data_IF_775283708939
#
_entry.id   IF_775283708939
#
_cell.length_a   1.000
_cell.length_b   1.000
_cell.length_c   1.000
_cell.angle_alpha   90.00
_cell.angle_beta   90.00
_cell.angle_gamma   90.00
#
_symmetry.space_group_name_H-M   'P 1'
#
loop_
_entity.id
_entity.type
_entity.pdbx_description
1 polymer ?
#
# COMPACT_ATOMS: atom_id res chain seq x y z
N UNK A 1 16.39 8.42 68.36
CA UNK A 1 15.27 8.05 67.75
C UNK A 1 15.17 7.99 66.15
N UNK A 2 15.52 6.76 65.25
CA UNK A 2 15.98 6.51 64.14
C UNK A 2 14.73 6.59 63.44
N UNK A 3 13.98 7.16 62.86
CA UNK A 3 13.27 6.85 61.58
C UNK A 3 13.81 5.89 60.31
N UNK A 4 12.69 4.96 60.87
CA UNK A 4 12.77 3.54 60.08
C UNK A 4 12.06 4.09 58.60
N UNK A 5 13.04 4.37 57.84
CA UNK A 5 12.10 4.12 56.45
C UNK A 5 11.83 2.31 55.96
N UNK A 6 10.68 2.08 55.96
CA UNK A 6 10.03 0.93 55.31
C UNK A 6 9.75 1.03 54.27
N UNK A 7 11.16 0.67 53.63
CA UNK A 7 11.22 0.20 52.26
C UNK A 7 9.93 -0.84 51.89
N UNK A 8 8.40 -0.31 51.16
CA UNK A 8 7.32 -1.15 50.95
C UNK A 8 7.82 -2.36 49.64
N UNK A 9 7.58 -3.93 50.82
CA UNK A 9 7.89 -4.72 49.64
C UNK A 9 7.04 -4.90 48.24
N UNK A 10 7.68 -5.83 47.15
CA UNK A 10 7.19 -5.54 46.14
C UNK A 10 5.66 -6.53 46.15
N UNK A 11 5.71 -7.06 46.88
CA UNK A 11 4.42 -7.62 47.44
C UNK A 11 3.67 -6.92 47.61
N UNK A 12 3.74 -5.37 48.67
CA UNK A 12 2.86 -4.98 49.57
C UNK A 12 2.46 -3.75 47.98
N UNK A 13 3.38 -3.33 46.96
CA UNK A 13 3.09 -2.83 45.50
C UNK A 13 1.98 -3.31 44.86
N UNK A 14 1.91 -4.47 44.85
CA UNK A 14 0.98 -5.40 43.59
C UNK A 14 -0.66 -5.63 44.72
N UNK A 15 -0.53 -5.25 45.96
CA UNK A 15 -2.09 -5.19 46.68
C UNK A 15 -2.37 -3.67 46.24
N UNK A 16 -1.61 -3.17 46.09
CA UNK A 16 -2.18 -1.43 45.83
C UNK A 16 -2.84 -0.96 44.54
N UNK A 17 -2.70 -2.31 43.76
CA UNK A 17 -3.35 -2.48 42.36
C UNK A 17 -4.96 -2.30 42.66
N UNK A 18 -5.54 -1.87 41.95
CA UNK A 18 -6.88 -1.16 41.67
C UNK A 18 -7.64 -2.68 41.11
N UNK A 19 -9.06 -3.36 42.01
CA UNK A 19 -9.54 -4.16 40.71
C UNK A 19 -10.01 -3.57 39.65
N UNK A 20 -10.25 -4.25 38.48
CA UNK A 20 -10.92 -3.79 37.62
C UNK A 20 -12.58 -3.36 38.01
N UNK A 21 -13.27 -3.69 38.75
CA UNK A 21 -14.68 -3.53 39.11
C UNK A 21 -14.23 -1.97 39.47
N UNK A 22 -13.36 -1.88 40.44
CA UNK A 22 -13.15 -0.48 41.05
C UNK A 22 -12.76 0.88 40.19
N UNK A 23 -11.69 0.18 39.33
CA UNK A 23 -11.16 0.92 38.08
C UNK A 23 -12.73 1.48 37.56
N UNK A 24 -13.72 0.45 37.17
CA UNK A 24 -14.95 0.93 35.98
C UNK A 24 -15.78 1.85 36.99
N UNK A 25 -15.86 2.26 38.47
CA UNK A 25 -16.30 3.00 39.36
C UNK A 25 -15.95 4.17 39.11
N UNK A 26 -14.83 5.03 37.85
CA UNK A 26 -13.70 5.71 38.58
C UNK A 26 -14.46 6.91 37.23
N UNK A 27 -15.20 8.22 37.57
CA UNK A 27 -15.52 8.76 36.87
C UNK A 27 -15.25 9.10 35.40
N UNK A 28 -13.47 9.25 34.88
CA UNK A 28 -13.41 8.93 33.28
C UNK A 28 -13.69 7.85 32.61
N UNK A 29 -13.80 6.44 33.43
CA UNK A 29 -13.80 5.51 32.93
C UNK A 29 -15.65 5.48 32.66
N UNK A 30 -16.04 5.98 33.43
CA UNK A 30 -17.84 6.03 33.47
C UNK A 30 -17.92 7.01 31.96
N UNK A 31 -17.37 7.95 32.07
CA UNK A 31 -17.61 8.31 30.65
C UNK A 31 -17.05 7.80 29.06
N UNK A 32 -16.04 7.13 29.16
CA UNK A 32 -15.68 5.99 28.26
C UNK A 32 -16.70 5.50 28.25
N UNK A 33 -17.25 4.67 28.91
CA UNK A 33 -18.26 3.08 29.08
C UNK A 33 -19.75 4.22 28.26
N UNK A 34 -19.63 5.27 28.40
CA UNK A 34 -21.50 6.03 27.92
C UNK A 34 -20.63 6.09 26.27
N UNK A 35 -19.63 5.99 25.68
CA UNK A 35 -18.92 6.45 24.69
C UNK A 35 -18.78 5.33 23.52
N UNK A 36 -18.50 4.15 24.40
CA UNK A 36 -17.78 3.05 24.09
C UNK A 36 -18.09 1.56 24.74
N UNK A 37 -17.99 0.35 23.40
CA UNK A 37 -18.29 -1.00 24.15
C UNK A 37 -17.46 -1.11 25.63
N UNK A 38 -18.34 -1.67 26.61
CA UNK A 38 -17.48 -2.15 27.84
C UNK A 38 -16.80 -3.30 27.75
N UNK A 39 -16.88 -3.61 26.89
CA UNK A 39 -15.86 -5.34 26.88
C UNK A 39 -14.49 -4.14 26.01
N UNK A 40 -14.42 -3.58 25.05
CA UNK A 40 -13.32 -2.55 24.65
C UNK A 40 -12.52 -1.91 26.16
N UNK A 41 -13.66 -1.11 26.79
CA UNK A 41 -12.68 -0.29 27.75
C UNK A 41 -12.04 -1.02 28.93
N UNK A 42 -12.87 -2.59 29.10
CA UNK A 42 -12.26 -3.53 30.16
C UNK A 42 -11.20 -4.25 29.71
N UNK A 43 -11.27 -4.17 28.36
CA UNK A 43 -9.57 -5.06 27.83
C UNK A 43 -8.61 -3.92 28.00
N UNK A 44 -8.80 -2.38 27.86
CA UNK A 44 -8.27 -1.52 27.65
C UNK A 44 -7.34 -1.36 28.98
N UNK A 45 -8.62 -1.27 30.39
CA UNK A 45 -8.14 -1.31 31.49
C UNK A 45 -7.13 -2.55 31.85
N UNK A 46 -7.54 -4.04 31.48
CA UNK A 46 -6.79 -4.92 31.90
C UNK A 46 -5.50 -4.95 31.34
N UNK A 47 -4.77 -4.19 29.99
CA UNK A 47 -3.73 -3.92 29.64
C UNK A 47 -2.70 -2.86 30.48
N UNK A 48 -3.97 -1.42 30.58
CA UNK A 48 -2.69 -0.86 31.62
C UNK A 48 -2.50 -1.56 32.94
N UNK A 49 -3.48 -2.28 33.43
CA UNK A 49 -3.23 -2.96 34.74
C UNK A 49 -1.82 -3.47 34.48
N UNK A 50 -2.11 -4.74 33.80
CA UNK A 50 -0.38 -5.87 33.16
C UNK A 50 0.59 -4.61 33.24
N UNK A 51 0.43 -3.84 31.92
CA UNK A 51 2.03 -2.53 32.02
C UNK A 51 1.91 -2.27 33.47
N UNK A 52 1.28 -1.95 34.45
CA UNK A 52 2.01 -1.73 35.53
C UNK A 52 2.22 -2.41 36.72
N UNK A 53 1.34 -3.77 36.48
CA UNK A 53 2.45 -5.05 36.37
C UNK A 53 3.99 -5.41 36.47
N UNK A 54 4.23 -5.14 35.35
CA UNK A 54 5.62 -5.68 34.67
C UNK A 54 6.50 -4.23 35.02
N UNK A 55 6.20 -2.60 35.01
CA UNK A 55 6.74 -1.76 35.80
C UNK A 55 7.09 -1.92 37.30
N UNK A 56 6.03 -2.20 37.29
CA UNK A 56 6.15 -2.78 39.31
C UNK A 56 7.61 -4.40 39.40
N UNK A 57 7.48 -4.74 38.28
CA UNK A 57 8.64 -6.31 38.53
C UNK A 57 9.78 -5.59 37.94
N UNK A 58 9.97 -4.23 37.47
CA UNK A 58 11.55 -3.89 36.87
C UNK A 58 11.67 -3.03 37.42
N UNK A 59 11.33 -1.65 38.28
CA UNK A 59 11.87 -0.59 38.94
C UNK A 59 11.35 -1.38 40.45
N UNK A 60 13.03 -1.05 40.86
CA UNK A 60 13.06 -1.34 42.27
C UNK A 60 12.62 0.21 43.06
N UNK A 61 11.00 -0.43 43.72
CA UNK A 61 10.09 0.08 44.39
C UNK A 61 10.02 1.82 44.74
N UNK A 62 9.62 2.23 43.38
CA UNK A 62 9.06 3.62 44.26
C UNK A 62 8.08 3.40 45.05
N UNK A 63 7.76 4.41 46.13
CA UNK A 63 6.47 4.28 46.69
C UNK A 63 5.28 4.71 46.20
N UNK A 64 5.03 3.62 45.32
CA UNK A 64 3.08 4.30 45.11
C UNK A 64 2.04 3.78 45.71
N UNK A 65 1.20 4.95 46.04
CA UNK A 65 -0.01 4.29 46.36
C UNK A 65 -1.26 4.34 46.30
N UNK A 66 -2.58 3.38 46.38
CA UNK A 66 -3.29 2.95 45.47
C UNK A 66 -4.33 3.92 44.88
N UNK A 67 -3.96 5.36 45.08
CA UNK A 67 -4.39 6.54 44.41
C UNK A 67 -3.96 6.86 43.41
N UNK A 68 -2.23 7.02 43.23
CA UNK A 68 -1.08 7.32 42.35
C UNK A 68 -1.32 6.34 41.30
N UNK A 69 -1.31 4.78 41.62
CA UNK A 69 -1.73 3.33 41.15
C UNK A 69 -2.92 3.96 39.65
N UNK A 70 -3.94 4.43 40.63
CA UNK A 70 -5.40 4.61 39.74
C UNK A 70 -5.36 5.52 39.12
N UNK A 71 -4.86 6.88 39.09
CA UNK A 71 -4.64 7.73 38.17
C UNK A 71 -3.34 7.33 36.63
N UNK A 72 -2.94 6.34 37.22
CA UNK A 72 -1.74 6.40 36.19
C UNK A 72 -2.09 5.28 35.45
N UNK A 73 -3.30 4.22 35.87
CA UNK A 73 -4.36 3.38 35.20
C UNK A 73 -4.98 3.87 34.02
N UNK A 74 -5.61 4.52 34.72
CA UNK A 74 -6.57 5.64 34.04
C UNK A 74 -5.81 6.44 32.83
N UNK A 75 -4.62 6.96 33.57
CA UNK A 75 -4.10 7.93 31.82
C UNK A 75 -3.39 6.80 30.82
N UNK A 76 -3.03 5.72 31.24
CA UNK A 76 -2.57 5.05 30.73
C UNK A 76 -3.52 4.57 29.23
N UNK A 77 -4.74 4.14 30.09
CA UNK A 77 -6.00 3.44 29.44
C UNK A 77 -6.27 5.11 28.37
N UNK A 78 -6.57 5.93 29.20
CA UNK A 78 -6.63 7.35 28.16
C UNK A 78 -5.47 7.23 27.03
N UNK A 79 -4.48 7.52 27.25
CA UNK A 79 -3.58 7.53 25.80
C UNK A 79 -4.06 6.43 24.97
N UNK A 80 -3.93 4.82 25.57
CA UNK A 80 -3.84 3.90 24.66
C UNK A 80 -5.83 3.99 23.99
N UNK A 81 -6.58 4.41 24.31
CA UNK A 81 -8.12 4.80 24.14
C UNK A 81 -7.76 5.76 23.02
N UNK A 82 -7.25 6.70 23.03
CA UNK A 82 -6.50 8.36 22.31
C UNK A 82 -5.90 7.57 20.60
N UNK A 83 -4.84 7.11 21.86
CA UNK A 83 -4.05 6.49 20.45
C UNK A 83 -4.86 5.32 19.05
N UNK A 84 -6.05 5.00 19.85
CA UNK A 84 -6.75 3.97 19.07
C UNK A 84 -7.88 4.60 18.22
N UNK A 85 -8.11 5.58 18.26
CA UNK A 85 -8.99 6.44 17.62
C UNK A 85 -8.21 7.20 16.90
N UNK A 86 -7.17 7.80 17.10
CA UNK A 86 -6.17 8.36 16.66
C UNK A 86 -6.12 7.87 14.86
N UNK A 87 -6.66 7.71 13.95
CA UNK A 87 -6.01 7.08 12.47
C UNK A 87 -4.58 7.75 12.02
N UNK A 88 -3.48 6.42 12.00
CA UNK A 88 -2.64 6.66 11.80
C UNK A 88 -2.10 7.16 10.62
N UNK A 89 -3.17 7.15 9.95
CA UNK A 89 -2.96 8.21 8.44
C UNK A 89 -3.48 9.38 8.80
N UNK A 90 -2.67 10.45 8.43
CA UNK A 90 -2.99 12.11 8.50
C UNK A 90 -2.57 12.40 7.34
N UNK A 91 -3.47 13.99 7.12
CA UNK A 91 -2.67 14.95 6.24
C UNK A 91 -1.81 15.52 6.41
N UNK A 92 -0.98 15.71 5.52
CA UNK A 92 0.61 16.11 5.34
C UNK A 92 0.69 17.27 4.62
N UNK A 93 1.60 18.22 4.83
CA UNK A 93 1.64 19.76 3.85
C UNK A 93 3.14 18.84 3.42
N UNK A 94 3.44 18.87 2.56
CA UNK A 94 4.55 18.41 1.04
C UNK A 94 5.52 19.83 0.80
N UNK A 95 6.09 19.72 1.94
CA UNK A 95 7.53 20.44 1.95
C UNK A 95 8.67 20.46 1.02
N UNK A 96 8.93 19.16 0.15
CA UNK A 96 9.67 18.75 -0.72
C UNK A 96 10.41 19.10 -1.93
N UNK A 97 9.32 19.52 -2.62
CA UNK A 97 9.01 20.08 -4.39
C UNK A 97 8.68 19.03 -4.73
N UNK A 98 8.58 17.82 -4.41
CA UNK A 98 8.30 16.63 -5.18
C UNK A 98 6.95 16.39 -5.53
N UNK A 99 6.18 16.60 -6.75
CA UNK A 99 4.85 16.77 -7.06
C UNK A 99 4.18 15.41 -7.07
N UNK A 100 4.97 13.88 -7.35
CA UNK A 100 4.64 12.62 -7.45
C UNK A 100 5.08 11.80 -5.68
N UNK A 101 5.28 12.68 -5.12
CA UNK A 101 5.84 11.45 -3.84
C UNK A 101 5.31 10.62 -3.83
N UNK A 102 5.81 9.53 -3.69
CA UNK A 102 5.59 7.73 -3.92
C UNK A 102 4.94 7.62 -2.27
N UNK A 103 5.51 7.80 -0.99
CA UNK A 103 5.12 7.73 -0.20
C UNK A 103 4.52 8.68 0.93
N UNK A 104 3.93 9.66 0.16
CA UNK A 104 3.00 10.67 0.52
C UNK A 104 1.71 10.28 -0.29
N UNK A 105 1.40 9.46 -0.85
CA UNK A 105 0.31 9.49 -1.71
C UNK A 105 0.14 9.88 -3.31
N UNK A 106 0.89 10.16 -4.30
CA UNK A 106 1.18 10.22 -5.29
C UNK A 106 0.89 12.03 -5.48
N UNK A 107 -0.42 11.59 -6.44
CA UNK A 107 -0.99 12.74 -7.29
C UNK A 107 -2.07 12.96 -5.89
N UNK A 108 -2.48 14.11 -5.81
CA UNK A 108 -3.60 14.71 -4.95
C UNK A 108 -4.63 14.96 -5.76
N UNK A 109 -6.22 14.11 -4.94
CA UNK A 109 -7.37 14.82 -6.28
C UNK A 109 -7.57 16.20 -6.10
N UNK A 110 -8.47 16.96 -7.31
CA UNK A 110 -8.38 18.17 -7.65
C UNK A 110 -9.68 18.56 -6.84
N UNK A 111 -10.60 19.85 -6.61
CA UNK A 111 -11.45 19.48 -5.50
C UNK A 111 -13.10 18.95 -6.62
N UNK A 112 -12.95 19.02 -7.53
CA UNK A 112 -14.42 18.64 -8.56
C UNK A 112 -14.29 17.48 -8.70
N UNK A 113 -13.08 16.29 -8.52
CA UNK A 113 -13.17 15.00 -8.07
C UNK A 113 -13.16 14.56 -7.02
N UNK A 114 -13.04 15.59 -5.92
CA UNK A 114 -13.81 14.95 -4.52
C UNK A 114 -15.05 15.05 -4.26
N UNK A 115 -15.38 16.69 -4.73
CA UNK A 115 -17.11 16.41 -4.61
C UNK A 115 -17.73 15.49 -5.33
N UNK A 116 -17.44 15.27 -6.73
CA UNK A 116 -18.13 14.27 -7.22
C UNK A 116 -18.30 12.39 -6.50
N UNK A 117 -17.05 12.56 -6.44
CA UNK A 117 -16.62 10.94 -5.07
C UNK A 117 -17.12 10.88 -4.01
N UNK A 118 -17.48 12.09 -3.38
CA UNK A 118 -18.49 12.06 -2.03
C UNK A 118 -20.13 12.19 -2.55
N UNK A 119 -20.93 12.55 -3.16
CA UNK A 119 -21.66 12.26 -4.01
C UNK A 119 -21.89 11.24 -4.65
N UNK A 120 -20.92 10.73 -4.99
CA UNK A 120 -21.41 8.87 -5.44
C UNK A 120 -21.18 8.21 -4.07
N UNK A 121 -20.36 8.68 -3.25
CA UNK A 121 -20.42 7.52 -2.25
C UNK A 121 -21.13 7.75 -1.15
N UNK A 122 -22.05 8.50 -0.92
CA UNK A 122 -23.13 8.94 -0.66
C UNK A 122 -24.59 7.80 -0.97
N UNK A 123 -24.49 7.63 -1.82
CA UNK A 123 -25.50 6.94 -2.96
C UNK A 123 -25.19 5.91 -3.49
N UNK A 124 -26.12 5.35 -3.89
CA UNK A 124 -26.33 3.94 -5.19
C UNK A 124 -25.58 4.19 -6.28
N UNK A 125 -25.01 3.64 -7.02
CA UNK A 125 -24.23 3.97 -8.40
C UNK A 125 -24.51 2.77 -9.21
N UNK A 126 -24.61 3.07 -10.79
CA UNK A 126 -24.92 2.30 -11.46
C UNK A 126 -23.53 2.02 -12.14
N UNK A 127 -22.76 1.36 -11.35
CA UNK A 127 -21.20 0.59 -11.34
C UNK A 127 -21.27 -0.66 -11.89
N UNK A 128 -22.57 -1.34 -12.29
CA UNK A 128 -23.14 -2.84 -13.20
C UNK A 128 -24.44 -2.69 -13.49
N UNK A 129 -24.91 -1.56 -13.63
CA UNK A 129 -26.08 -1.16 -14.35
C UNK A 129 -26.22 -0.52 -15.16
N UNK A 130 -26.99 -1.01 -16.14
CA UNK A 130 -27.19 -0.57 -18.18
C UNK A 130 -28.59 0.12 -17.57
N UNK A 131 -29.08 1.48 -18.05
CA UNK A 131 -30.06 1.64 -18.37
C UNK A 131 -30.94 1.50 -19.56
N UNK A 132 -30.32 1.35 -20.62
CA UNK A 132 -30.65 1.01 -21.88
C UNK A 132 -31.32 -0.19 -22.15
N UNK A 133 -31.30 -1.28 -20.90
CA UNK A 133 -32.01 -2.69 -21.31
C UNK A 133 -32.19 -2.83 -19.57
N UNK A 134 -32.24 -1.86 -18.28
CA UNK A 134 -32.42 -2.59 -17.19
C UNK A 134 -31.99 -3.60 -16.78
N UNK A 135 -30.59 -4.20 -17.11
CA UNK A 135 -30.10 -5.24 -16.90
C UNK A 135 -28.49 -4.86 -16.03
N UNK A 136 -27.97 -5.93 -15.58
CA UNK A 136 -26.48 -5.92 -14.99
C UNK A 136 -25.96 -5.41 -16.34
N UNK A 137 -24.71 -4.68 -15.94
CA UNK A 137 -23.58 -3.96 -16.94
C UNK A 137 -21.86 -4.14 -16.73
N UNK A 138 -21.71 -3.90 -17.72
CA UNK A 138 -19.92 -4.29 -17.40
C UNK A 138 -19.13 -2.80 -16.84
N UNK A 139 -18.59 -2.82 -16.02
CA UNK A 139 -18.17 -1.72 -15.09
C UNK A 139 -17.10 -1.29 -16.07
N UNK A 140 -16.12 -1.99 -16.55
CA UNK A 140 -15.45 -1.34 -17.60
C UNK A 140 -15.83 -0.48 -18.70
N UNK A 141 -16.58 -0.84 -19.11
CA UNK A 141 -17.40 -0.10 -20.56
C UNK A 141 -17.67 1.56 -20.40
N UNK A 142 -17.56 1.74 -18.18
CA UNK A 142 -18.23 3.29 -18.11
C UNK A 142 -16.71 4.05 -18.62
N UNK A 143 -15.27 3.74 -18.27
CA UNK A 143 -14.42 4.65 -18.67
C UNK A 143 -13.81 4.16 -19.70
N UNK A 144 -14.10 3.38 -20.51
CA UNK A 144 -13.43 2.65 -22.12
C UNK A 144 -13.59 3.66 -22.99
N UNK A 145 -14.72 4.21 -23.36
CA UNK A 145 -14.79 5.13 -24.02
C UNK A 145 -14.01 6.27 -23.91
N UNK A 146 -13.97 6.83 -22.69
CA UNK A 146 -13.40 7.94 -22.29
C UNK A 146 -11.53 8.07 -22.59
N UNK A 147 -10.86 6.69 -22.31
CA UNK A 147 -9.56 6.59 -22.73
C UNK A 147 -9.38 6.29 -24.16
N UNK A 148 -9.90 5.44 -25.05
CA UNK A 148 -10.07 5.83 -26.67
C UNK A 148 -9.84 6.13 -27.28
N UNK A 149 -10.78 7.71 -27.01
CA UNK A 149 -11.38 8.87 -27.27
C UNK A 149 -9.75 9.63 -26.76
N UNK A 150 -9.07 9.79 -26.04
CA UNK A 150 -7.76 10.00 -25.61
C UNK A 150 -6.50 9.94 -26.38
N UNK A 151 -6.76 8.42 -26.07
CA UNK A 151 -5.44 7.90 -26.72
C UNK A 151 -5.79 7.57 -27.96
N UNK A 152 -6.40 7.00 -28.71
CA UNK A 152 -6.81 6.61 -30.43
C UNK A 152 -7.19 5.25 -30.89
N UNK A 153 -6.61 4.64 -29.10
CA UNK A 153 -6.63 3.25 -29.64
C UNK A 153 -8.07 2.40 -29.72
N UNK A 154 -8.00 1.47 -30.02
CA UNK A 154 -9.12 0.57 -30.19
C UNK A 154 -10.34 -0.40 -29.08
N UNK A 155 -9.76 -0.15 -28.23
CA UNK A 155 -10.42 -0.77 -27.23
C UNK A 155 -9.45 -0.52 -25.70
N UNK A 156 -10.12 -0.20 -24.80
CA UNK A 156 -9.66 0.05 -23.21
C UNK A 156 -9.56 -0.66 -22.01
N UNK A 157 -9.06 -0.92 -21.22
CA UNK A 157 -9.43 -1.81 -19.66
C UNK A 157 -8.49 -1.06 -18.38
N UNK A 158 -9.57 -1.03 -17.78
CA UNK A 158 -9.05 -0.14 -16.42
C UNK A 158 -8.89 -1.31 -15.26
N UNK A 159 -7.43 -1.48 -14.47
CA UNK A 159 -7.44 -2.92 -13.55
C UNK A 159 -6.89 -1.80 -12.65
N UNK A 160 -6.97 -2.68 -11.46
CA UNK A 160 -6.23 -1.82 -9.65
C UNK A 160 -4.69 -1.09 -10.03
N UNK A 161 -4.26 -1.24 -10.72
CA UNK A 161 -2.77 -0.56 -10.75
C UNK A 161 -2.17 -1.00 -12.03
N UNK A 162 -1.30 0.24 -12.34
CA UNK A 162 -0.34 -0.75 -13.42
C UNK A 162 0.74 -1.99 -13.29
N UNK A 163 0.51 -2.10 -12.43
CA UNK A 163 1.90 -3.44 -11.91
C UNK A 163 0.75 -4.82 -12.09
N UNK A 164 -1.03 -5.07 -11.96
CA UNK A 164 -1.23 -5.51 -12.36
C UNK A 164 -1.76 -5.26 -13.96
N UNK A 165 -1.63 -4.22 -14.40
CA UNK A 165 -2.06 -4.12 -16.16
C UNK A 165 -0.67 -4.82 -16.85
N UNK A 166 0.66 -5.13 -16.82
CA UNK A 166 1.88 -5.68 -17.07
C UNK A 166 1.38 -7.18 -16.92
N UNK A 167 1.29 -7.56 -15.56
CA UNK A 167 1.11 -8.97 -15.11
C UNK A 167 0.32 -9.71 -16.07
N UNK A 168 -1.47 -8.99 -16.32
CA UNK A 168 -2.34 -9.25 -16.99
C UNK A 168 -1.89 -9.24 -18.60
N UNK A 169 -1.43 -8.14 -18.99
CA UNK A 169 -1.35 -7.96 -20.03
C UNK A 169 -0.28 -9.74 -20.80
N UNK A 170 0.82 -9.80 -19.73
CA UNK A 170 1.71 -10.65 -20.18
C UNK A 170 1.28 -12.30 -19.58
N UNK A 171 0.51 -12.35 -19.04
CA UNK A 171 -0.14 -13.52 -18.55
C UNK A 171 -1.57 -13.99 -20.15
N UNK A 172 -1.86 -12.87 -20.61
CA UNK A 172 -2.67 -13.69 -21.19
C UNK A 172 -2.19 -13.19 -22.63
N UNK A 173 -1.25 -13.04 -23.06
CA UNK A 173 -0.81 -13.04 -24.21
C UNK A 173 0.68 -13.81 -24.39
N UNK A 174 1.64 -14.28 -23.39
CA UNK A 174 2.68 -14.86 -23.61
C UNK A 174 2.79 -15.48 -22.13
N UNK A 175 1.40 -16.23 -21.58
CA UNK A 175 2.18 -17.22 -21.07
C UNK A 175 2.48 -18.60 -21.63
N UNK A 176 3.49 -19.39 -20.96
CA UNK A 176 4.36 -20.45 -21.49
C UNK A 176 5.35 -19.83 -22.80
N UNK A 177 5.24 -19.01 -23.38
CA UNK A 177 5.95 -17.94 -24.13
C UNK A 177 6.94 -17.20 -24.17
N UNK A 178 7.70 -17.09 -24.83
CA UNK A 178 9.27 -15.98 -24.51
C UNK A 178 8.79 -14.76 -24.65
N UNK A 179 8.94 -14.14 -23.92
CA UNK A 179 8.97 -12.72 -23.84
C UNK A 179 10.55 -11.54 -23.89
N UNK A 180 10.66 -11.16 -25.08
CA UNK A 180 11.89 -10.48 -24.91
C UNK A 180 11.77 -9.07 -24.64
N UNK A 181 13.40 -8.49 -23.61
CA UNK A 181 13.39 -6.92 -23.26
C UNK A 181 14.24 -6.99 -22.78
N UNK A 182 14.66 -5.77 -22.57
CA UNK A 182 16.58 -5.34 -22.51
C UNK A 182 16.79 -5.35 -21.48
N UNK A 183 18.03 -6.25 -21.26
CA UNK A 183 18.77 -6.03 -20.39
C UNK A 183 18.69 -5.01 -18.92
N UNK A 184 18.81 -3.30 -19.71
CA UNK A 184 18.68 -2.68 -19.16
C UNK A 184 17.34 -2.09 -18.25
N UNK A 185 16.17 -2.81 -18.94
CA UNK A 185 15.17 -2.25 -18.50
C UNK A 185 14.53 -3.28 -16.90
N UNK A 186 15.15 -4.30 -16.34
CA UNK A 186 15.01 -4.86 -15.29
C UNK A 186 15.10 -4.04 -14.17
N UNK A 187 13.87 -3.14 -13.94
CA UNK A 187 13.61 -2.33 -12.94
C UNK A 187 13.25 -2.56 -11.72
N UNK A 188 13.16 -1.90 -10.85
CA UNK A 188 12.55 -2.18 -9.48
C UNK A 188 11.60 -0.44 -9.06
N UNK A 189 10.50 0.00 -9.40
CA UNK A 189 10.13 0.39 -8.42
C UNK A 189 9.41 0.52 -7.37
N UNK A 190 9.56 1.54 -6.46
CA UNK A 190 8.68 1.50 -4.86
C UNK A 190 9.81 0.44 -4.03
N UNK A 191 9.00 -0.34 -3.50
CA UNK A 191 9.49 -1.13 -2.58
C UNK A 191 9.35 -2.58 -2.98
N UNK A 192 8.50 -3.17 -3.96
CA UNK A 192 7.88 -4.41 -4.37
C UNK A 192 7.51 -4.61 -5.52
N UNK A 193 7.76 -3.75 -6.36
CA UNK A 193 7.58 -3.67 -7.95
C UNK A 193 8.89 -3.86 -8.54
N UNK A 194 8.97 -5.52 -9.41
CA UNK A 194 10.45 -5.63 -9.97
C UNK A 194 9.85 -6.69 -11.07
N UNK A 195 9.83 -6.07 -12.20
CA UNK A 195 9.71 -6.78 -13.63
C UNK A 195 10.41 -8.28 -13.53
N UNK A 196 11.23 -8.53 -13.14
CA UNK A 196 11.62 -9.62 -13.26
C UNK A 196 10.52 -11.07 -12.12
N UNK A 197 10.10 -10.35 -11.23
CA UNK A 197 9.08 -11.14 -10.23
C UNK A 197 7.92 -11.24 -11.04
N UNK A 198 7.50 -10.04 -11.86
CA UNK A 198 5.75 -9.43 -12.18
C UNK A 198 5.89 -11.16 -13.74
N UNK A 199 7.10 -11.08 -14.35
CA UNK A 199 7.18 -11.84 -15.85
C UNK A 199 7.39 -13.41 -14.77
N UNK A 200 7.80 -13.71 -14.05
CA UNK A 200 7.46 -14.91 -13.30
C UNK A 200 6.10 -15.45 -13.14
N UNK A 201 5.66 -14.66 -12.29
CA UNK A 201 4.22 -14.86 -11.68
C UNK A 201 3.31 -14.78 -13.14
N UNK A 202 3.86 -13.94 -14.05
CA UNK A 202 2.56 -14.40 -15.35
C UNK A 202 3.07 -15.50 -16.02
N UNK A 203 3.69 -16.50 -16.11
CA UNK A 203 3.97 -17.21 -16.35
C UNK A 203 5.19 -17.31 -18.08
N UNK A 204 5.74 -15.87 -17.91
CA UNK A 204 5.72 -15.80 -19.23
C UNK A 204 7.78 -16.30 -19.01
N UNK A 205 8.24 -16.93 -20.21
CA UNK A 205 9.74 -16.72 -19.84
C UNK A 205 10.41 -15.59 -20.38
N UNK A 206 11.25 -15.22 -19.57
CA UNK A 206 12.04 -13.83 -19.54
C UNK A 206 13.16 -14.20 -21.13
N UNK A 207 13.69 -13.66 -21.76
CA UNK A 207 14.22 -13.54 -22.55
C UNK A 207 15.00 -11.91 -22.81
N UNK A 208 16.29 -12.03 -21.98
CA UNK A 208 16.82 -10.31 -21.77
C UNK A 208 18.10 -10.62 -23.05
N UNK A 209 17.87 -9.34 -23.68
CA UNK A 209 18.80 -8.88 -24.85
C UNK A 209 19.61 -7.57 -24.17
N UNK A 210 20.43 -7.75 -24.82
CA UNK A 210 21.61 -6.29 -24.98
C UNK A 210 22.49 -6.45 -23.46
N UNK A 211 22.87 -5.43 -23.15
CA UNK A 211 23.21 -4.97 -22.12
C UNK A 211 22.69 -4.13 -21.16
N UNK A 212 23.24 -3.39 -19.81
CA UNK A 212 22.30 -2.95 -19.15
C UNK A 212 22.50 -1.57 -20.04
N UNK A 213 23.52 -1.36 -20.55
CA UNK A 213 23.77 0.31 -20.71
C UNK A 213 23.78 0.51 -22.27
N UNK A 214 23.79 -0.89 -22.90
CA UNK A 214 23.49 -0.68 -24.78
C UNK A 214 22.73 -1.99 -25.08
N UNK A 215 21.50 -1.53 -25.75
CA UNK A 215 20.85 -2.70 -26.26
C UNK A 215 20.43 -2.39 -27.74
N UNK A 216 21.04 -2.98 -29.16
CA UNK A 216 20.77 -2.66 -30.43
C UNK A 216 19.35 -3.55 -30.69
N UNK A 217 19.01 -2.91 -32.11
CA UNK A 217 17.81 -3.34 -32.62
C UNK A 217 17.98 -5.42 -33.07
N UNK A 218 19.72 -5.32 -33.24
CA UNK A 218 20.20 -7.19 -33.50
C UNK A 218 19.89 -7.72 -32.47
N UNK A 219 19.99 -7.21 -31.00
CA UNK A 219 20.29 -7.97 -29.79
C UNK A 219 18.45 -8.63 -29.83
N UNK A 220 17.57 -7.92 -30.53
CA UNK A 220 16.30 -8.44 -30.25
C UNK A 220 15.79 -9.19 -31.77
N UNK A 221 17.05 -8.71 -32.72
CA UNK A 221 16.69 -10.05 -34.09
C UNK A 221 17.19 -11.00 -33.84
N UNK A 222 18.27 -11.58 -33.43
CA UNK A 222 18.76 -12.15 -33.28
C UNK A 222 18.19 -13.42 -32.19
N UNK A 223 17.32 -13.07 -30.77
CA UNK A 223 16.80 -13.52 -30.00
C UNK A 223 15.00 -13.80 -30.10
N UNK A 224 14.41 -13.13 -31.37
CA UNK A 224 13.29 -14.15 -32.00
C UNK A 224 13.22 -15.03 -32.56
N UNK A 225 12.47 -16.31 -32.10
CA UNK A 225 11.98 -17.70 -31.98
C UNK A 225 10.58 -17.98 -32.30
N UNK A 226 10.17 -19.09 -32.55
CA UNK A 226 9.09 -19.27 -32.97
C UNK A 226 8.12 -19.14 -31.71
N UNK A 227 8.76 -19.53 -30.40
CA UNK A 227 8.24 -19.32 -28.89
C UNK A 227 8.05 -17.93 -28.16
N UNK A 228 8.16 -16.81 -29.43
CA UNK A 228 7.94 -15.70 -28.62
C UNK A 228 6.83 -15.13 -28.53
N UNK A 229 6.34 -15.06 -27.65
CA UNK A 229 4.67 -14.29 -27.45
C UNK A 229 4.77 -12.81 -27.45
N UNK A 230 5.96 -11.86 -26.84
CA UNK A 230 5.63 -10.33 -27.28
C UNK A 230 6.93 -9.65 -26.93
N UNK A 231 7.01 -8.65 -27.61
CA UNK A 231 8.54 -7.92 -26.76
C UNK A 231 7.68 -6.80 -25.83
N UNK A 232 8.49 -7.04 -24.78
CA UNK A 232 7.87 -6.26 -23.42
C UNK A 232 8.95 -5.07 -23.78
N UNK A 233 8.42 -3.78 -23.84
CA UNK A 233 9.40 -2.42 -23.70
C UNK A 233 8.84 -1.80 -22.07
N UNK A 234 10.02 -1.35 -21.36
CA UNK A 234 9.72 -0.55 -19.83
C UNK A 234 10.25 0.59 -19.79
N UNK A 235 9.65 1.48 -19.64
CA UNK A 235 10.42 2.93 -19.68
C UNK A 235 10.89 2.85 -18.01
N UNK A 236 12.28 3.77 -17.92
CA UNK A 236 12.88 3.88 -16.96
C UNK A 236 12.23 5.14 -15.82
N UNK A 237 10.88 5.42 -15.42
CA UNK A 237 10.46 6.06 -14.51
C UNK A 237 10.73 6.91 -13.44
N UNK A 238 11.90 6.42 -12.44
CA UNK A 238 12.26 6.54 -11.49
C UNK A 238 14.00 6.87 -11.43
N UNK A 239 14.52 6.48 -12.34
CA UNK A 239 15.71 6.49 -13.11
C UNK A 239 16.48 6.84 -14.15
N UNK A 240 17.70 6.91 -14.47
CA UNK A 240 18.28 7.10 -15.94
C UNK A 240 19.41 7.32 -15.40
N UNK A 241 19.89 6.31 -16.68
CA UNK A 241 21.69 5.83 -16.96
C UNK A 241 22.10 6.73 -17.84
N UNK A 242 23.09 7.92 -17.73
CA UNK A 242 24.00 8.34 -17.88
C UNK A 242 25.48 7.97 -18.36
N UNK A 243 26.22 8.80 -19.56
CA UNK A 243 27.08 8.16 -20.01
C UNK A 243 26.90 7.55 -21.36
N UNK A 244 27.98 6.36 -21.92
CA UNK A 244 28.25 5.17 -22.85
C UNK A 244 26.52 4.58 -23.36
N UNK A 245 25.33 4.86 -23.03
CA UNK A 245 23.70 4.34 -23.41
C UNK A 245 23.52 4.39 -24.72
N UNK A 246 22.65 3.35 -25.06
CA UNK A 246 22.25 2.79 -26.52
C UNK A 246 20.62 2.15 -25.71
N UNK A 247 19.60 2.70 -26.31
CA UNK A 247 18.38 2.36 -26.69
C UNK A 247 17.85 2.07 -28.05
N UNK A 248 16.87 0.99 -28.21
CA UNK A 248 16.17 0.42 -29.59
C UNK A 248 15.23 1.45 -29.10
N UNK A 249 14.71 2.43 -30.50
CA UNK A 249 13.43 3.42 -30.70
C UNK A 249 12.48 2.63 -30.64
N UNK A 250 11.33 3.07 -30.57
CA UNK A 250 10.47 2.53 -30.32
C UNK A 250 9.42 2.15 -31.85
N UNK A 251 9.43 2.67 -32.46
CA UNK A 251 9.57 2.63 -33.98
C UNK A 251 9.85 1.30 -34.42
N UNK A 252 11.10 1.69 -34.18
CA UNK A 252 11.80 0.22 -34.81
C UNK A 252 11.78 -1.06 -34.38
N UNK A 253 10.94 -1.20 -32.62
CA UNK A 253 10.82 -2.25 -32.52
C UNK A 253 9.69 -2.81 -33.02
N UNK A 254 8.10 -1.86 -32.87
CA UNK A 254 7.52 -2.17 -33.51
C UNK A 254 7.23 -2.81 -34.78
N UNK A 255 8.38 -1.75 -35.67
CA UNK A 255 8.65 -2.81 -37.26
C UNK A 255 9.20 -4.05 -37.24
N UNK A 256 9.95 -4.09 -36.40
CA UNK A 256 10.59 -5.87 -36.67
C UNK A 256 9.58 -6.82 -35.96
N UNK A 257 8.51 -5.93 -34.54
CA UNK A 257 7.49 -7.21 -34.07
C UNK A 257 6.55 -7.66 -34.97
N UNK A 258 6.22 -6.47 -35.99
CA UNK A 258 5.49 -6.82 -37.13
C UNK A 258 5.69 -7.70 -37.83
N UNK A 259 7.03 -7.45 -38.35
CA UNK A 259 7.46 -8.79 -39.62
C UNK A 259 7.35 -10.06 -38.99
N UNK A 260 7.78 -10.08 -37.50
CA UNK A 260 7.66 -12.02 -37.11
C UNK A 260 6.18 -11.72 -36.35
N UNK A 261 5.44 -10.83 -36.78
CA UNK A 261 4.06 -11.36 -36.07
C UNK A 261 3.72 -11.39 -34.58
N UNK A 262 4.52 -10.72 -34.19
CA UNK A 262 4.99 -10.54 -32.45
C UNK A 262 4.15 -8.91 -31.85
N UNK A 263 3.39 -9.28 -30.47
CA UNK A 263 2.96 -8.18 -30.31
C UNK A 263 3.76 -7.31 -29.63
N UNK A 264 3.79 -5.93 -29.05
CA UNK A 264 4.79 -4.78 -28.86
C UNK A 264 3.97 -4.72 -26.94
N UNK A 265 4.22 -5.14 -26.08
CA UNK A 265 3.68 -4.35 -24.70
C UNK A 265 4.10 -3.02 -24.19
N UNK A 266 4.15 -2.02 -24.24
CA UNK A 266 4.93 -0.40 -23.70
C UNK A 266 4.85 -0.59 -22.52
N UNK A 267 5.44 -0.87 -21.28
CA UNK A 267 4.72 -0.35 -19.91
C UNK A 267 5.64 0.89 -19.84
N UNK A 268 4.86 2.20 -19.64
CA UNK A 268 5.34 3.52 -19.93
C UNK A 268 5.20 4.65 -18.54
#
# INVERSE_FOLDING_TARGET
MISGDRMNSTQDLFRQIPAIDALLQEEPVQRWLAEYKSEFIIKLLRRSVQQIRETIRSSAADAFNKEDLTKQIIHLTEAELTAFFNSKLKCVVNGTGVVLHTNLGRAPLAPEVRHKLNDLAENYCSVEYAFETGKRGERNGIVEHLITALSGAEAAAVVNNNAAAVLLALNSIANGKEVLLSRGQLIEIGGSFRIPEVMAQSGAKMIEVGTTNKTHLRDYENAVTEDTGAILVVHPSNYRVLGFVQEVPLEKLVRLAHKHAVPVIYDL
#
